data_IF_199024283983
#
_entry.id   IF_199024283983
#
_cell.length_a   1.000
_cell.length_b   1.000
_cell.length_c   1.000
_cell.angle_alpha   90.00
_cell.angle_beta   90.00
_cell.angle_gamma   90.00
#
_symmetry.space_group_name_H-M   'P 1'
#
loop_
_entity.id
_entity.type
_entity.pdbx_description
1 polymer ?
#
# COMPACT_ATOMS: atom_id res chain seq x y z
N UNK A 1 -10.02 -6.21 9.51
CA UNK A 1 -10.01 -5.85 8.46
C UNK A 1 -8.46 -4.93 8.32
N UNK A 2 -8.55 -4.14 8.79
CA UNK A 2 -7.14 -3.13 8.86
C UNK A 2 -5.90 -3.98 9.20
N UNK A 3 -6.24 -4.69 10.61
CA UNK A 3 -4.54 -5.72 10.38
C UNK A 3 -4.32 -6.86 10.04
N UNK A 4 -5.27 -7.12 9.46
CA UNK A 4 -5.14 -8.50 8.62
C UNK A 4 -5.75 -7.70 6.59
N UNK A 5 -5.53 -6.83 6.16
CA UNK A 5 -6.02 -6.21 5.04
C UNK A 5 -6.41 -7.27 3.73
N UNK A 6 -7.75 -7.97 3.56
CA UNK A 6 -7.74 -8.63 2.49
C UNK A 6 -7.22 -7.92 1.32
N UNK A 7 -6.68 -9.31 0.49
CA UNK A 7 -5.86 -8.94 -0.91
C UNK A 7 -6.93 -8.75 -1.71
N UNK A 8 -6.52 -7.66 -2.55
CA UNK A 8 -7.26 -7.69 -3.87
C UNK A 8 -7.16 -9.19 -4.95
N UNK A 9 -8.04 -9.74 -5.45
CA UNK A 9 -8.50 -11.70 -5.64
C UNK A 9 -7.05 -11.60 -6.79
N UNK A 10 -6.84 -11.96 -6.50
CA UNK A 10 -5.46 -12.93 -7.38
C UNK A 10 -5.67 -14.34 -6.65
N UNK A 11 -6.69 -15.00 -6.75
CA UNK A 11 -6.45 -16.43 -6.14
C UNK A 11 -5.10 -17.67 -6.80
N UNK A 12 -4.76 -16.96 -8.34
CA UNK A 12 -3.12 -16.76 -8.39
C UNK A 12 -2.27 -16.99 -7.39
N UNK A 13 -2.20 -16.00 -6.82
CA UNK A 13 -1.07 -15.93 -5.55
C UNK A 13 -0.98 -17.39 -4.85
N UNK A 14 -2.18 -17.92 -4.05
CA UNK A 14 -2.39 -18.64 -3.55
C UNK A 14 -1.18 -20.08 -4.09
N UNK A 15 -0.90 -19.74 -5.41
CA UNK A 15 0.02 -21.06 -6.22
C UNK A 15 0.68 -20.59 -5.84
N UNK A 16 1.96 -18.99 -5.56
CA UNK A 16 3.30 -19.53 -4.86
C UNK A 16 3.45 -20.02 -4.11
N UNK A 17 4.96 -20.76 -4.47
CA UNK A 17 5.28 -22.26 -3.52
C UNK A 17 5.47 -21.18 -1.90
N UNK A 18 5.32 -20.28 -1.43
CA UNK A 18 5.52 -19.74 -0.04
C UNK A 18 3.95 -19.07 -0.59
N UNK A 19 3.12 -19.60 0.12
CA UNK A 19 1.94 -19.10 0.80
C UNK A 19 1.85 -18.42 1.89
N UNK A 20 2.01 -16.98 1.97
CA UNK A 20 1.76 -15.99 3.04
C UNK A 20 0.33 -16.17 3.48
N UNK A 21 -0.20 -16.73 3.25
CA UNK A 21 -2.00 -16.22 3.10
C UNK A 21 -2.74 -17.88 4.29
N UNK A 22 -3.02 -17.23 5.56
CA UNK A 22 -3.94 -17.86 6.17
C UNK A 22 -5.61 -17.69 5.68
N UNK A 23 -6.16 -17.14 5.26
CA UNK A 23 -6.92 -16.31 4.60
C UNK A 23 -8.37 -16.95 3.96
N UNK A 24 -9.10 -17.09 4.32
CA UNK A 24 -10.29 -17.77 4.14
C UNK A 24 -10.82 -17.19 2.36
N UNK A 25 -10.82 -17.83 1.31
CA UNK A 25 -11.61 -17.54 0.14
C UNK A 25 -13.00 -16.62 0.21
N UNK A 26 -12.46 -15.85 -0.06
CA UNK A 26 -13.84 -14.17 0.05
C UNK A 26 -15.20 -15.62 -0.34
N UNK A 27 -15.87 -15.09 0.88
CA UNK A 27 -17.38 -15.09 0.96
C UNK A 27 -18.26 -14.65 0.39
N UNK A 28 -19.15 -14.65 -0.65
CA UNK A 28 -20.80 -13.83 -1.15
C UNK A 28 -22.05 -13.83 -0.36
N UNK A 29 -22.40 -12.80 -0.18
CA UNK A 29 -23.67 -13.39 0.63
C UNK A 29 -24.90 -12.86 -0.16
N UNK A 30 -25.80 -13.37 -0.16
CA UNK A 30 -27.11 -13.06 -1.05
C UNK A 30 -28.35 -13.04 -0.09
N UNK A 31 -29.25 -12.66 -1.02
CA UNK A 31 -30.04 -12.68 -0.38
C UNK A 31 -31.06 -13.69 0.63
N UNK A 32 -31.73 -13.40 1.56
CA UNK A 32 -31.85 -15.05 2.37
C UNK A 32 -33.49 -15.50 1.78
N UNK A 33 -34.26 -14.09 0.97
CA UNK A 33 -35.62 -14.68 0.36
C UNK A 33 -35.66 -15.67 -0.85
N UNK A 34 -36.08 -16.95 -0.57
CA UNK A 34 -36.17 -17.88 -1.83
C UNK A 34 -36.22 -16.77 -2.82
N UNK A 35 -36.95 -16.16 -3.67
CA UNK A 35 -37.69 -15.84 -4.66
C UNK A 35 -36.55 -14.31 -4.94
N UNK A 36 -35.64 -13.70 -4.51
CA UNK A 36 -34.55 -13.38 -4.69
C UNK A 36 -33.44 -13.62 -5.38
N UNK A 37 -33.55 -14.96 -4.20
CA UNK A 37 -32.06 -15.55 -4.18
C UNK A 37 -31.83 -16.73 -5.96
N UNK A 38 -33.43 -17.22 -6.39
CA UNK A 38 -33.69 -17.94 -7.83
C UNK A 38 -33.92 -16.92 -9.03
N UNK A 39 -33.55 -15.30 -8.45
CA UNK A 39 -33.02 -14.63 -10.33
C UNK A 39 -32.08 -14.77 -10.74
N UNK A 40 -32.36 -15.04 -11.82
CA UNK A 40 -31.20 -14.81 -13.18
C UNK A 40 -30.09 -14.16 -12.55
N UNK A 41 -30.49 -13.20 -11.57
CA UNK A 41 -28.95 -12.35 -11.48
C UNK A 41 -29.26 -12.05 -9.84
N UNK A 42 -29.15 -12.82 -9.08
CA UNK A 42 -29.46 -12.36 -7.51
C UNK A 42 -28.53 -10.95 -7.33
N UNK A 43 -29.09 -10.38 -6.48
CA UNK A 43 -28.06 -9.39 -5.89
C UNK A 43 -27.01 -10.32 -5.18
N UNK A 44 -25.68 -9.55 -4.80
CA UNK A 44 -24.15 -10.43 -4.56
C UNK A 44 -23.67 -9.16 -3.47
N UNK A 45 -23.30 -9.21 -1.88
CA UNK A 45 -22.18 -8.23 -1.52
C UNK A 45 -21.22 -9.65 -0.85
N UNK A 46 -20.09 -8.65 -0.62
CA UNK A 46 -19.02 -9.51 -0.25
C UNK A 46 -19.01 -9.53 1.42
N UNK A 47 -19.82 -8.60 2.20
CA UNK A 47 -20.33 -8.69 3.29
C UNK A 47 -21.96 -9.07 3.63
N UNK A 48 -21.45 -9.87 5.12
CA UNK A 48 -22.54 -10.23 5.81
C UNK A 48 -23.82 -8.81 6.47
N UNK A 49 -25.01 -9.03 5.90
CA UNK A 49 -25.68 -8.09 6.67
C UNK A 49 -25.76 -6.57 6.22
N UNK A 50 -24.43 -6.14 5.45
CA UNK A 50 -24.14 -4.62 5.22
C UNK A 50 -25.42 -3.85 4.35
N UNK A 51 -26.31 -4.56 3.27
CA UNK A 51 -26.37 -4.22 2.08
C UNK A 51 -27.75 -4.94 1.96
N UNK A 52 -29.09 -4.16 1.19
CA UNK A 52 -30.61 -4.35 1.68
C UNK A 52 -30.29 -5.08 0.00
N UNK A 53 -30.84 -6.30 -0.25
CA UNK A 53 -31.23 -6.63 -1.58
C UNK A 53 -31.95 -5.72 -2.31
N UNK A 54 -31.77 -5.59 -3.86
CA UNK A 54 -33.31 -4.70 -4.55
C UNK A 54 -34.69 -4.68 -4.29
N UNK A 55 -34.73 -6.09 -3.23
CA UNK A 55 -36.20 -6.22 -3.34
C UNK A 55 -36.47 -5.83 -2.13
N UNK A 56 -35.81 -5.38 -1.20
CA UNK A 56 -36.37 -4.65 0.18
C UNK A 56 -36.49 -5.01 1.14
N UNK A 57 -37.08 -6.87 0.84
CA UNK A 57 -37.29 -7.36 2.10
C UNK A 57 -36.43 -7.92 2.95
N UNK A 58 -35.19 -8.09 2.78
CA UNK A 58 -34.32 -8.99 3.67
C UNK A 58 -32.29 -8.10 3.51
N UNK A 59 -31.78 -8.35 4.35
CA UNK A 59 -30.38 -8.21 3.70
C UNK A 59 -29.66 -9.05 3.56
N UNK A 60 -28.37 -9.27 2.56
CA UNK A 60 -27.85 -10.20 2.42
C UNK A 60 -26.92 -10.84 3.79
N UNK A 61 -27.45 -11.96 3.48
CA UNK A 61 -27.17 -13.12 4.77
C UNK A 61 -26.75 -14.26 4.38
N UNK A 62 -27.10 -14.99 3.42
CA UNK A 62 -27.20 -16.47 2.59
C UNK A 62 -25.77 -16.28 2.30
N UNK A 63 -24.88 -17.16 2.83
CA UNK A 63 -23.50 -17.33 2.36
C UNK A 63 -23.42 -18.28 0.77
N UNK A 64 -22.43 -17.77 0.10
CA UNK A 64 -22.15 -18.79 -1.09
C UNK A 64 -20.77 -18.66 -1.09
N UNK A 65 -20.22 -19.98 -1.77
CA UNK A 65 -18.66 -19.25 -2.37
C UNK A 65 -18.52 -18.28 -3.22
N UNK A 66 -17.11 -18.07 -3.43
CA UNK A 66 -17.00 -16.63 -4.48
C UNK A 66 -16.32 -17.98 -5.29
N UNK A 67 -16.77 -18.08 -6.60
CA UNK A 67 -15.89 -18.77 -7.56
C UNK A 67 -15.29 -17.47 -8.54
N UNK A 68 -14.33 -17.26 -8.93
CA UNK A 68 -13.57 -16.50 -9.57
C UNK A 68 -14.05 -17.19 -11.27
N UNK A 69 -13.60 -16.16 -12.59
CA UNK A 69 -13.95 -16.91 -13.39
C UNK A 69 -12.81 -17.72 -14.04
N UNK A 70 -12.80 -19.59 -14.08
CA UNK A 70 -12.00 -20.02 -14.62
C UNK A 70 -11.26 -19.01 -15.87
N UNK A 71 -10.60 -19.04 -15.57
CA UNK A 71 -9.29 -18.25 -16.78
C UNK A 71 -9.14 -19.32 -17.27
N UNK A 72 -9.48 -19.50 -18.91
CA UNK A 72 -9.23 -20.62 -19.23
C UNK A 72 -7.59 -21.37 -19.29
N UNK A 73 -7.97 -22.54 -18.60
CA UNK A 73 -7.01 -23.22 -18.28
C UNK A 73 -6.63 -23.45 -19.84
N UNK A 74 -5.29 -23.23 -20.32
CA UNK A 74 -4.71 -23.75 -21.12
C UNK A 74 -3.57 -24.37 -20.07
N UNK A 75 -3.67 -25.63 -19.76
CA UNK A 75 -2.75 -26.28 -19.41
C UNK A 75 -1.70 -26.52 -20.11
N UNK A 76 -0.96 -25.38 -19.66
CA UNK A 76 0.57 -25.26 -19.85
C UNK A 76 0.92 -25.93 -18.67
N UNK A 77 0.99 -26.73 -18.50
CA UNK A 77 1.28 -27.71 -17.20
C UNK A 77 2.70 -27.11 -16.62
N UNK A 78 3.27 -25.78 -16.69
CA UNK A 78 4.59 -25.26 -16.43
C UNK A 78 4.84 -23.87 -16.28
N UNK A 79 3.76 -23.17 -16.47
CA UNK A 79 4.00 -21.58 -15.91
C UNK A 79 4.26 -21.37 -14.76
N UNK A 80 4.63 -20.35 -14.26
CA UNK A 80 5.02 -19.58 -13.09
C UNK A 80 3.83 -18.73 -12.68
N UNK A 81 3.59 -18.33 -11.62
CA UNK A 81 2.39 -17.37 -11.04
C UNK A 81 2.26 -16.33 -11.97
N UNK A 82 3.29 -15.46 -12.15
CA UNK A 82 3.39 -14.16 -12.84
C UNK A 82 4.26 -14.07 -14.14
N UNK A 83 5.31 -15.38 -13.82
CA UNK A 83 6.11 -15.67 -15.15
C UNK A 83 5.97 -16.77 -15.80
N UNK A 84 6.08 -16.52 -17.31
CA UNK A 84 6.55 -18.12 -18.06
C UNK A 84 7.61 -19.20 -17.41
N UNK A 85 7.10 -20.20 -17.34
CA UNK A 85 7.92 -21.38 -17.37
C UNK A 85 9.55 -21.66 -18.04
N UNK A 86 10.02 -20.78 -18.18
CA UNK A 86 11.35 -20.79 -18.89
C UNK A 86 12.03 -19.68 -18.32
N UNK A 87 11.30 -18.79 -17.95
CA UNK A 87 12.15 -16.71 -17.64
C UNK A 87 13.19 -16.92 -16.53
N UNK A 88 14.74 -16.78 -16.84
CA UNK A 88 15.24 -16.51 -15.96
C UNK A 88 15.88 -15.11 -16.42
N UNK A 89 15.81 -15.07 -15.13
CA UNK A 89 16.61 -13.26 -14.59
C UNK A 89 17.78 -13.36 -13.75
N UNK A 90 18.15 -11.87 -14.04
CA UNK A 90 19.71 -11.31 -12.90
C UNK A 90 18.79 -10.70 -12.11
N UNK A 91 18.94 -10.74 -10.78
CA UNK A 91 19.10 -10.24 -9.64
C UNK A 91 20.32 -9.32 -9.19
N UNK A 92 19.93 -8.11 -9.29
CA UNK A 92 21.30 -7.41 -8.62
C UNK A 92 21.04 -7.15 -7.02
N UNK A 93 21.70 -6.76 -5.74
CA UNK A 93 22.03 -6.54 -4.53
C UNK A 93 21.10 -6.14 -4.19
N UNK A 94 20.48 -4.90 -4.74
CA UNK A 94 19.38 -3.98 -4.75
C UNK A 94 18.03 -4.08 -5.60
N UNK A 95 17.84 -5.74 -6.01
CA UNK A 95 17.06 -5.86 -6.39
C UNK A 95 16.33 -5.50 -7.57
N UNK A 96 17.26 -4.63 -8.16
CA UNK A 96 16.88 -4.88 -10.02
C UNK A 96 16.71 -6.13 -10.45
N UNK A 97 15.40 -6.10 -11.15
CA UNK A 97 15.88 -7.27 -11.99
C UNK A 97 15.93 -7.41 -13.45
N UNK A 98 16.87 -7.89 -14.36
CA UNK A 98 17.21 -7.73 -15.92
C UNK A 98 16.62 -9.24 -16.24
N UNK A 99 16.08 -9.07 -17.51
CA UNK A 99 15.89 -10.44 -18.23
C UNK A 99 16.96 -10.58 -18.50
N UNK A 100 17.31 -12.28 -18.39
CA UNK A 100 18.35 -13.24 -18.50
C UNK A 100 18.87 -13.65 -20.02
N UNK A 101 18.78 -12.08 -20.76
CA UNK A 101 19.89 -12.35 -22.56
C UNK A 101 21.04 -12.31 -22.35
N UNK A 102 21.63 -12.95 -23.11
CA UNK A 102 23.63 -12.47 -23.37
C UNK A 102 23.61 -11.05 -23.62
N UNK A 103 24.61 -10.63 -22.75
CA UNK A 103 24.74 -9.52 -22.94
C UNK A 103 24.41 -8.44 -21.76
N UNK A 104 23.62 -8.79 -20.67
CA UNK A 104 23.23 -8.17 -19.42
C UNK A 104 24.12 -8.39 -18.47
N UNK A 105 24.41 -9.65 -18.29
CA UNK A 105 25.73 -8.99 -17.22
C UNK A 105 27.32 -8.79 -17.66
N UNK A 106 27.31 -8.62 -18.48
CA UNK A 106 28.56 -7.50 -18.91
C UNK A 106 28.13 -5.52 -18.75
N UNK A 107 26.86 -6.16 -19.03
CA UNK A 107 26.42 -4.57 -18.78
C UNK A 107 26.17 -4.50 -17.30
N UNK A 108 25.86 -5.19 -16.51
CA UNK A 108 25.62 -4.84 -15.21
C UNK A 108 26.98 -5.00 -14.71
N UNK A 109 27.86 -5.93 -14.67
CA UNK A 109 29.46 -5.84 -14.33
C UNK A 109 30.11 -4.60 -14.40
N UNK A 110 29.54 -3.36 -15.70
CA UNK A 110 30.54 -2.78 -16.02
C UNK A 110 29.49 -1.56 -15.31
N UNK A 111 28.01 -1.49 -15.22
CA UNK A 111 27.46 -0.34 -14.74
C UNK A 111 27.85 -0.88 -12.93
N UNK A 112 28.21 -1.37 -12.02
CA UNK A 112 29.02 -2.32 -11.16
C UNK A 112 30.78 -1.71 -10.51
N UNK A 113 31.05 -1.31 -11.91
CA UNK A 113 32.47 -0.72 -12.10
C UNK A 113 33.42 -1.80 -12.19
N UNK A 114 32.75 -3.37 -11.97
CA UNK A 114 33.58 -4.68 -11.91
C UNK A 114 34.28 -4.85 -13.24
N UNK A 115 35.93 -4.57 -13.16
CA UNK A 115 36.84 -4.73 -14.21
C UNK A 115 37.46 -6.39 -14.73
N UNK A 116 37.30 -7.01 -13.50
CA UNK A 116 37.65 -8.45 -13.56
C UNK A 116 36.97 -9.19 -12.57
N UNK A 117 36.91 -10.64 -13.03
CA UNK A 117 36.36 -11.99 -12.53
C UNK A 117 37.42 -12.33 -11.47
N UNK A 118 38.81 -12.17 -10.88
CA UNK A 118 39.77 -12.59 -10.04
C UNK A 118 39.14 -12.46 -9.01
N UNK A 119 38.94 -13.29 -7.88
CA UNK A 119 37.79 -13.26 -6.74
C UNK A 119 36.52 -13.60 -6.60
N UNK A 120 35.78 -13.84 -8.04
CA UNK A 120 34.51 -13.94 -7.89
C UNK A 120 34.06 -15.39 -8.16
N UNK A 121 33.42 -15.72 -6.85
CA UNK A 121 33.03 -16.91 -6.15
C UNK A 121 31.56 -17.29 -7.06
N UNK A 122 31.17 -18.64 -7.43
CA UNK A 122 29.75 -18.92 -7.99
C UNK A 122 29.22 -19.68 -6.55
N UNK A 123 28.10 -19.24 -5.80
CA UNK A 123 27.71 -19.73 -4.99
C UNK A 123 25.79 -20.23 -5.38
N UNK A 124 25.84 -21.11 -4.97
CA UNK A 124 24.24 -21.64 -5.24
C UNK A 124 22.97 -21.46 -3.89
N UNK A 125 22.48 -21.03 -3.93
CA UNK A 125 22.05 -20.41 -2.51
C UNK A 125 20.51 -21.17 -2.90
N UNK A 126 19.57 -21.65 -2.02
CA UNK A 126 18.15 -22.32 -2.11
C UNK A 126 17.51 -21.30 -0.93
N UNK A 127 16.30 -20.97 -1.27
CA UNK A 127 15.40 -19.69 -0.62
C UNK A 127 14.53 -20.31 -0.15
N UNK A 128 13.96 -20.53 1.08
CA UNK A 128 13.21 -21.22 1.98
C UNK A 128 12.39 -19.79 2.77
N UNK A 129 11.37 -19.95 3.28
CA UNK A 129 10.12 -19.29 4.15
C UNK A 129 10.88 -18.24 4.62
N UNK A 130 11.90 -18.48 5.67
CA UNK A 130 12.13 -17.74 6.47
C UNK A 130 13.53 -16.52 5.50
N UNK A 131 14.35 -17.24 4.47
CA UNK A 131 14.95 -16.47 3.99
C UNK A 131 14.25 -15.67 2.74
N UNK A 132 13.09 -15.99 2.24
CA UNK A 132 12.19 -14.91 1.89
C UNK A 132 11.83 -13.86 2.92
N UNK A 133 11.13 -14.07 4.09
CA UNK A 133 10.63 -13.12 4.91
C UNK A 133 12.14 -12.36 5.78
N UNK A 134 13.23 -13.17 5.64
CA UNK A 134 14.70 -12.21 5.79
C UNK A 134 14.86 -11.10 4.38
N UNK A 135 14.94 -11.94 3.67
CA UNK A 135 14.75 -10.94 2.41
C UNK A 135 14.04 -9.66 1.98
N UNK A 136 12.15 -10.03 2.53
CA UNK A 136 11.45 -8.72 2.91
C UNK A 136 11.68 -7.89 3.98
N UNK A 137 12.37 -8.18 4.67
CA UNK A 137 13.00 -7.61 5.93
C UNK A 137 14.06 -6.43 5.07
N UNK A 138 14.89 -7.16 4.53
CA UNK A 138 16.20 -6.60 4.04
C UNK A 138 15.71 -5.21 3.03
N UNK A 139 15.09 -5.76 2.07
CA UNK A 139 15.09 -5.18 1.04
C UNK A 139 14.41 -3.76 1.38
N UNK A 140 13.56 -3.60 3.14
CA UNK A 140 13.12 -2.40 3.21
C UNK A 140 14.16 -1.32 4.14
N UNK A 141 14.98 -2.00 4.67
CA UNK A 141 16.33 -1.81 5.58
C UNK A 141 18.20 -1.27 5.22
N UNK A 142 18.50 -2.20 3.98
CA UNK A 142 19.83 -2.20 3.82
C UNK A 142 19.61 -2.11 1.99
N UNK A 143 20.35 -1.29 2.06
CA UNK A 143 20.94 -0.85 0.47
C UNK A 143 21.18 -2.20 0.02
N UNK A 144 21.68 -3.01 0.03
CA UNK A 144 22.57 -4.65 0.45
C UNK A 144 21.55 -6.01 0.84
N UNK A 145 20.27 -5.79 0.56
CA UNK A 145 19.72 -7.15 0.95
C UNK A 145 20.07 -8.56 0.45
N UNK A 146 20.39 -8.70 -0.77
CA UNK A 146 20.79 -10.16 -1.50
C UNK A 146 22.61 -10.35 -0.25
N UNK A 147 23.23 -9.43 -0.48
CA UNK A 147 24.74 -9.70 0.68
C UNK A 147 24.05 -9.90 2.71
N UNK A 148 23.34 -9.24 2.80
CA UNK A 148 23.04 -9.42 3.55
C UNK A 148 22.82 -10.73 4.61
N UNK A 149 21.46 -11.00 3.22
CA UNK A 149 20.80 -12.75 4.00
C UNK A 149 21.80 -13.61 3.47
N UNK A 150 22.48 -13.39 2.33
CA UNK A 150 23.40 -14.56 2.07
C UNK A 150 24.85 -14.76 2.72
N UNK A 151 25.42 -13.79 2.81
CA UNK A 151 26.55 -13.24 3.07
C UNK A 151 27.03 -14.04 4.74
N UNK A 152 26.04 -12.45 5.42
CA UNK A 152 26.78 -11.95 6.33
C UNK A 152 25.73 -13.05 7.49
N UNK A 153 24.67 -13.81 6.63
CA UNK A 153 23.64 -14.08 8.04
C UNK A 153 23.27 -13.61 9.32
N UNK A 154 22.87 -12.33 9.48
CA UNK A 154 22.45 -11.26 10.53
C UNK A 154 21.19 -11.69 10.87
N UNK A 155 21.28 -12.02 12.22
CA UNK A 155 19.74 -12.29 13.03
C UNK A 155 19.68 -10.88 13.02
N UNK A 156 18.26 -10.34 12.28
CA UNK A 156 17.73 -8.64 12.90
C UNK A 156 17.50 -8.75 13.86
N UNK A 157 18.36 -8.49 15.05
CA UNK A 157 18.21 -8.27 16.18
C UNK A 157 18.03 -7.01 16.66
N UNK A 158 18.76 -5.75 16.12
CA UNK A 158 17.99 -4.64 16.01
C UNK A 158 18.91 -3.50 15.44
N UNK A 159 18.42 -3.65 13.92
CA UNK A 159 18.66 -2.73 13.17
C UNK A 159 17.46 -1.37 12.84
N UNK A 160 18.08 -0.68 12.67
CA UNK A 160 17.38 1.01 13.16
C UNK A 160 17.27 1.21 11.74
N UNK A 161 16.29 1.84 11.27
CA UNK A 161 16.33 2.16 9.67
C UNK A 161 17.20 3.72 9.73
N UNK A 162 18.23 3.40 8.62
CA UNK A 162 18.80 4.43 8.30
C UNK A 162 18.56 4.94 6.62
N UNK A 163 17.20 5.77 6.64
CA UNK A 163 17.08 6.59 5.47
C UNK A 163 17.90 7.82 5.34
N UNK A 164 18.27 7.50 3.94
CA UNK A 164 19.12 9.13 3.31
C UNK A 164 17.57 10.02 3.49
N UNK A 165 17.66 11.28 4.02
CA UNK A 165 17.10 12.29 3.67
C UNK A 165 17.26 12.92 2.21
N UNK A 166 16.97 12.24 1.17
CA UNK A 166 16.80 12.79 -0.22
C UNK A 166 15.90 13.83 -0.50
N UNK A 167 16.11 15.30 -0.58
CA UNK A 167 15.15 16.32 -1.28
C UNK A 167 14.42 15.93 -2.79
N UNK A 168 13.55 14.69 -2.82
CA UNK A 168 12.80 14.27 -4.26
C UNK A 168 11.79 15.10 -3.97
N UNK A 169 11.90 16.12 -5.35
CA UNK A 169 10.70 16.61 -5.92
C UNK A 169 9.66 15.49 -6.69
N UNK A 170 8.37 15.19 -5.94
CA UNK A 170 7.48 14.82 -6.26
C UNK A 170 6.94 14.77 -7.72
N UNK A 171 7.77 14.07 -8.48
CA UNK A 171 7.45 14.19 -9.96
C UNK A 171 6.16 13.34 -10.15
N UNK A 172 5.25 13.58 -9.52
CA UNK A 172 3.72 12.62 -10.12
C UNK A 172 3.30 13.16 -11.62
N UNK A 173 4.25 13.32 -12.59
CA UNK A 173 3.88 13.73 -14.14
C UNK A 173 2.63 12.55 -14.69
N UNK A 174 2.22 11.41 -14.04
CA UNK A 174 1.38 10.44 -14.70
C UNK A 174 0.39 10.18 -14.12
N UNK A 175 -0.08 10.65 -12.61
CA UNK A 175 -1.13 10.41 -12.10
C UNK A 175 -1.97 11.62 -12.94
N UNK A 176 -3.01 10.34 -14.04
CA UNK A 176 -4.32 12.22 -14.32
C UNK A 176 -4.79 12.25 -13.06
N UNK A 177 -4.28 14.20 -13.20
CA UNK A 177 -5.06 14.35 -11.84
C UNK A 177 -6.78 14.40 -12.62
N UNK A 178 -7.42 13.20 -12.23
CA UNK A 178 -8.98 13.14 -12.62
C UNK A 178 -9.62 13.71 -11.82
N UNK A 179 -9.44 15.19 -11.14
CA UNK A 179 -10.49 16.24 -10.42
C UNK A 179 -10.76 15.54 -9.26
N UNK A 180 -9.92 15.34 -8.29
CA UNK A 180 -10.24 14.89 -6.58
C UNK A 180 -10.43 16.51 -6.87
N UNK A 181 -11.70 17.03 -6.64
CA UNK A 181 -12.17 18.36 -6.33
C UNK A 181 -11.88 18.73 -4.83
N UNK A 182 -10.75 19.11 -4.48
CA UNK A 182 -10.35 20.32 -3.04
C UNK A 182 -10.72 19.34 -2.05
N UNK A 183 -11.06 18.20 -1.34
CA UNK A 183 -11.49 17.40 -0.24
C UNK A 183 -10.35 17.90 0.07
N UNK A 184 -10.23 18.84 1.85
CA UNK A 184 -8.85 18.91 2.60
C UNK A 184 -9.95 18.58 4.07
N UNK A 185 -8.46 18.01 4.65
CA UNK A 185 -8.97 17.92 6.05
C UNK A 185 -8.46 19.02 6.83
N UNK A 186 -9.10 18.96 7.73
CA UNK A 186 -8.30 20.03 8.99
C UNK A 186 -7.94 19.31 10.37
N UNK A 187 -6.40 19.70 10.46
CA UNK A 187 -5.69 19.25 11.33
C UNK A 187 -5.32 20.09 12.21
N UNK A 188 -5.23 20.20 13.82
CA UNK A 188 -4.97 21.38 14.33
C UNK A 188 -3.39 20.40 15.22
N UNK A 189 -2.21 21.07 15.47
CA UNK A 189 -0.96 20.62 15.31
C UNK A 189 -0.18 21.86 16.00
N UNK A 190 0.32 21.57 17.19
CA UNK A 190 0.87 21.50 18.32
C UNK A 190 2.36 21.00 18.13
N UNK A 191 3.18 22.32 17.80
CA UNK A 191 4.63 22.26 17.44
C UNK A 191 5.45 23.27 18.40
N UNK A 192 6.51 22.31 18.02
CA UNK A 192 7.82 23.46 19.17
C UNK A 192 8.27 24.11 18.10
N UNK A 193 8.13 25.09 18.46
CA UNK A 193 8.85 26.15 17.44
C UNK A 193 9.98 26.38 17.29
N UNK A 194 11.43 26.12 18.23
CA UNK A 194 12.79 25.92 18.53
C UNK A 194 13.11 25.18 17.56
N UNK A 195 12.74 23.94 17.20
CA UNK A 195 13.24 22.78 16.78
C UNK A 195 12.34 22.66 15.48
N UNK A 196 11.07 23.33 14.77
CA UNK A 196 10.07 23.21 13.95
C UNK A 196 9.74 21.77 14.50
N UNK A 197 9.57 20.93 14.96
CA UNK A 197 8.99 19.80 15.48
C UNK A 197 7.92 19.58 15.95
N UNK A 198 7.09 18.99 14.97
CA UNK A 198 5.68 18.30 15.29
C UNK A 198 5.73 17.27 16.76
N UNK A 199 4.67 17.86 17.74
CA UNK A 199 4.30 17.32 19.27
C UNK A 199 3.20 16.44 19.29
N UNK A 200 2.00 16.81 18.40
CA UNK A 200 0.95 16.44 18.66
C UNK A 200 -0.15 16.97 17.48
N UNK A 201 -0.54 16.03 16.96
CA UNK A 201 -2.05 17.33 16.35
C UNK A 201 -3.23 16.22 16.67
N UNK A 202 -4.05 17.15 17.26
CA UNK A 202 -5.32 17.19 17.07
C UNK A 202 -6.25 16.98 15.45
N UNK A 203 -7.00 16.35 15.92
CA UNK A 203 -7.76 15.40 14.44
C UNK A 203 -9.23 14.59 14.76
N UNK A 204 -9.67 15.34 13.46
CA UNK A 204 -10.95 14.76 13.29
C UNK A 204 -11.37 12.92 12.95
N UNK A 205 -12.40 12.41 12.89
CA UNK A 205 -12.42 11.19 11.72
C UNK A 205 -11.71 11.50 10.69
N UNK A 206 -11.86 11.88 10.12
CA UNK A 206 -11.79 11.60 8.74
C UNK A 206 -10.16 11.88 8.15
N UNK A 207 -9.22 12.42 9.13
CA UNK A 207 -7.76 12.24 9.22
C UNK A 207 -7.44 11.02 9.58
N UNK A 208 -8.33 10.64 10.68
CA UNK A 208 -7.40 9.43 11.26
C UNK A 208 -8.18 7.87 10.29
N UNK A 209 -9.11 8.11 9.64
CA UNK A 209 -9.43 7.17 8.28
C UNK A 209 -8.60 7.26 7.15
N UNK A 210 -8.00 8.48 7.07
CA UNK A 210 -6.87 8.36 6.03
C UNK A 210 -5.55 7.60 6.26
N UNK A 211 -5.31 8.09 7.50
CA UNK A 211 -4.16 7.50 8.29
C UNK A 211 -4.22 5.64 8.55
N UNK A 212 -5.82 5.37 8.74
CA UNK A 212 -5.96 3.87 8.82
C UNK A 212 -5.94 3.47 7.80
N UNK A 213 -6.02 4.05 6.07
CA UNK A 213 -6.13 3.71 5.09
C UNK A 213 -4.52 3.18 4.99
N UNK A 214 -3.92 3.84 5.07
CA UNK A 214 -2.33 3.44 5.07
C UNK A 214 -2.02 1.99 5.37
N UNK A 215 -2.52 1.26 5.90
CA UNK A 215 -2.50 -0.20 6.49
C UNK A 215 -2.91 -1.32 5.47
N UNK A 216 -3.82 -0.47 4.94
CA UNK A 216 -4.27 -1.01 3.67
C UNK A 216 -3.95 -1.25 2.46
N UNK A 217 -3.11 -0.06 1.79
CA UNK A 217 -2.18 0.40 0.90
C UNK A 217 -1.78 -0.87 0.21
N UNK A 218 -1.78 -1.92 -0.62
CA UNK A 218 -0.14 -2.64 -1.15
C UNK A 218 0.88 -2.21 -1.88
N UNK A 219 2.23 -2.25 -1.15
CA UNK A 219 3.29 -1.70 -1.58
C UNK A 219 4.09 -1.66 -2.82
N UNK A 220 3.26 -1.87 -3.97
CA UNK A 220 3.07 -1.70 -5.34
C UNK A 220 2.43 -0.41 -5.91
N UNK A 221 0.99 -0.30 -5.01
CA UNK A 221 0.47 0.94 -4.94
C UNK A 221 1.17 2.16 -4.93
N UNK A 222 1.98 1.97 -2.82
CA UNK A 222 2.35 3.26 -3.13
C UNK A 222 3.72 3.43 -3.84
N UNK A 223 4.41 2.59 -4.42
CA UNK A 223 5.36 2.71 -5.56
C UNK A 223 4.44 3.58 -6.28
N UNK A 224 3.62 3.18 -7.25
CA UNK A 224 2.47 3.70 -8.52
C UNK A 224 2.43 5.06 -7.96
N UNK A 225 1.88 5.77 -6.92
CA UNK A 225 1.08 6.73 -6.05
C UNK A 225 2.96 7.81 -5.57
N UNK A 226 3.55 7.10 -5.38
CA UNK A 226 4.88 8.45 -5.47
C UNK A 226 5.74 7.91 -6.76
N UNK A 227 5.00 7.75 -7.29
CA UNK A 227 6.17 7.98 -9.33
C UNK A 227 7.17 6.92 -9.04
N UNK A 228 6.97 5.71 -8.64
CA UNK A 228 8.42 4.65 -8.13
C UNK A 228 9.74 5.79 -7.54
N UNK A 229 9.61 6.55 -6.99
CA UNK A 229 10.69 7.05 -6.38
C UNK A 229 10.23 7.20 -4.61
N UNK A 230 10.48 6.31 -3.78
CA UNK A 230 10.42 5.91 -2.76
C UNK A 230 12.03 6.45 -1.78
N UNK A 231 11.93 5.96 -0.66
CA UNK A 231 13.04 6.12 -0.14
C UNK A 231 13.86 4.67 -0.10
N UNK A 232 12.68 4.16 -0.53
CA UNK A 232 12.81 2.43 -0.03
C UNK A 232 13.87 2.14 -1.87
N UNK A 233 15.04 2.43 -1.99
CA UNK A 233 15.57 2.30 -2.88
C UNK A 233 15.49 0.78 -3.97
N UNK A 234 15.44 -0.12 -2.74
CA UNK A 234 15.63 -1.65 -3.71
C UNK A 234 14.05 -2.30 -3.89
N UNK A 235 12.71 -1.30 -3.63
CA UNK A 235 11.73 -1.94 -3.66
C UNK A 235 11.22 -0.65 -5.10
N UNK A 236 11.75 0.64 -4.96
CA UNK A 236 11.67 1.78 -6.24
C UNK A 236 12.56 0.49 -7.15
N UNK A 237 13.51 -0.16 -7.05
CA UNK A 237 14.08 -0.80 -8.24
C UNK A 237 12.97 -2.04 -8.82
N UNK A 238 12.84 -2.68 -7.47
CA UNK A 238 11.83 -3.95 -8.21
C UNK A 238 10.41 -3.19 -9.16
N UNK A 239 10.23 -2.24 -8.71
CA UNK A 239 8.94 -1.56 -9.13
C UNK A 239 9.43 -0.80 -10.81
N UNK A 240 10.53 -0.15 -10.94
CA UNK A 240 10.77 0.13 -12.09
C UNK A 240 11.13 -1.19 -13.26
N UNK A 241 12.05 -2.26 -12.63
CA UNK A 241 12.51 -3.12 -13.33
C UNK A 241 11.50 -4.01 -13.99
N UNK A 242 10.11 -4.02 -13.39
CA UNK A 242 8.52 -4.70 -13.92
C UNK A 242 8.37 -3.48 -14.72
N UNK A 243 8.27 -2.46 -14.60
CA UNK A 243 8.02 -1.02 -15.59
C UNK A 243 8.90 -1.68 -17.08
N UNK A 244 10.19 -1.56 -17.20
CA UNK A 244 10.52 -2.56 -18.13
C UNK A 244 10.97 -3.35 -18.89
N UNK A 245 10.12 -4.46 -18.08
CA UNK A 245 10.27 -5.84 -18.63
C UNK A 245 9.44 -6.04 -19.80
N UNK A 246 9.71 -6.95 -20.46
CA UNK A 246 9.01 -7.23 -21.66
C UNK A 246 7.85 -7.84 -21.56
N UNK A 247 6.71 -7.51 -21.39
CA UNK A 247 5.54 -8.84 -20.70
C UNK A 247 5.59 -9.80 -21.55
N UNK A 248 4.97 -10.20 -22.95
CA UNK A 248 5.03 -10.72 -24.04
C UNK A 248 6.13 -11.96 -23.89
N UNK A 249 7.51 -11.69 -23.74
CA UNK A 249 8.74 -12.58 -23.26
C UNK A 249 8.01 -13.04 -21.96
N UNK A 250 8.14 -12.14 -20.38
CA UNK A 250 8.81 -12.81 -19.49
C UNK A 250 7.38 -12.98 -18.70
N UNK A 251 5.99 -12.45 -18.91
CA UNK A 251 4.80 -12.36 -18.09
C UNK A 251 4.42 -13.06 -18.66
N UNK A 252 3.54 -13.74 -17.37
CA UNK A 252 2.57 -14.80 -17.53
C UNK A 252 0.83 -14.46 -18.67
N UNK A 253 0.69 -12.89 -18.28
CA UNK A 253 -0.42 -12.35 -19.23
C UNK A 253 -0.10 -11.22 -19.77
N UNK A 254 -0.58 -10.36 -20.57
CA UNK A 254 -0.60 -8.78 -20.97
C UNK A 254 -1.10 -8.18 -19.57
N UNK A 255 -1.97 -8.19 -18.69
CA UNK A 255 -2.55 -7.99 -17.51
C UNK A 255 -1.79 -7.99 -16.54
N UNK A 256 -0.52 -8.98 -16.34
CA UNK A 256 -0.09 -9.49 -15.43
C UNK A 256 0.83 -7.97 -14.49
N UNK A 257 1.37 -6.91 -15.98
CA UNK A 257 2.34 -6.21 -15.58
C UNK A 257 1.69 -4.73 -14.78
N UNK A 258 0.43 -4.78 -16.08
CA UNK A 258 -0.76 -3.55 -15.29
C UNK A 258 -1.42 -3.63 -13.45
N UNK A 259 -1.58 -5.22 -13.12
CA UNK A 259 -1.70 -5.50 -12.42
C UNK A 259 -1.02 -5.62 -11.13
N UNK A 260 0.40 -5.87 -11.64
CA UNK A 260 1.44 -5.46 -10.45
C UNK A 260 2.04 -4.27 -9.94
N UNK A 261 2.02 -2.93 -11.25
CA UNK A 261 2.08 -1.90 -11.21
C UNK A 261 1.14 -0.61 -10.56
N UNK A 262 -0.02 -1.03 -10.60
CA UNK A 262 -0.81 -0.61 -10.67
C UNK A 262 -2.45 -1.58 -9.73
N UNK A 263 -1.70 -1.73 -8.37
CA UNK A 263 -2.75 -2.98 -7.66
C UNK A 263 -3.80 -2.31 -6.94
N UNK A 264 -5.06 -2.87 -7.17
CA UNK A 264 -6.07 -2.08 -6.86
C UNK A 264 -6.68 -2.79 -5.57
N UNK A 265 -7.35 -1.83 -5.24
CA UNK A 265 -7.65 -2.69 -3.29
C UNK A 265 -9.10 -3.17 -3.50
N UNK A 266 -9.41 -4.32 -2.45
CA UNK A 266 -10.44 -4.93 -2.54
C UNK A 266 -11.84 -3.88 -2.51
N UNK A 267 -12.96 -4.44 -2.84
CA UNK A 267 -14.25 -3.33 -2.41
C UNK A 267 -14.52 -3.15 -1.05
N UNK A 268 -14.62 -2.47 -0.96
CA UNK A 268 -15.28 -1.51 0.92
C UNK A 268 -13.84 -1.11 1.64
N UNK A 269 -12.47 -1.21 1.34
CA UNK A 269 -11.05 -0.71 1.60
C UNK A 269 -11.00 0.98 1.57
N UNK A 270 -11.84 1.71 0.23
CA UNK A 270 -11.12 3.23 -0.04
C UNK A 270 -12.61 4.09 0.37
N UNK A 271 -12.05 5.15 1.51
CA UNK A 271 -13.47 5.34 2.04
C UNK A 271 -13.77 6.55 1.06
N UNK A 272 -15.01 6.86 1.52
CA UNK A 272 -15.85 7.79 0.59
C UNK A 272 -15.39 8.98 0.29
N UNK A 273 -13.88 9.41 1.75
CA UNK A 273 -13.43 10.31 1.20
C UNK A 273 -12.16 10.49 0.98
N UNK A 274 -11.99 10.62 -0.51
CA UNK A 274 -10.80 9.63 -1.68
C UNK A 274 -9.81 11.17 -0.93
N UNK A 275 -8.96 11.22 -0.62
CA UNK A 275 -7.19 12.02 -0.42
C UNK A 275 -6.72 11.33 -1.63
N UNK A 276 -6.61 10.38 -1.04
CA UNK A 276 -5.27 9.24 -2.51
C UNK A 276 -6.28 9.46 -3.34
N UNK A 277 -6.12 8.95 -4.95
CA UNK A 277 -6.38 8.47 -5.63
C UNK A 277 -6.36 7.03 -5.50
N UNK A 278 -7.08 6.35 -4.75
CA UNK A 278 -7.13 4.62 -5.10
C UNK A 278 -8.20 4.04 -5.74
N UNK A 279 -7.96 2.85 -6.24
CA UNK A 279 -8.83 2.41 -7.22
C UNK A 279 -9.64 0.89 -6.86
N UNK A 280 -10.84 0.70 -6.38
CA UNK A 280 -10.84 -0.30 -5.69
C UNK A 280 -11.37 -1.12 -6.95
N UNK A 281 -11.74 -2.56 -7.06
CA UNK A 281 -11.62 -3.98 -7.06
C UNK A 281 -13.39 -3.30 -7.71
N UNK A 282 -13.68 -3.69 -9.35
CA UNK A 282 -15.27 -4.30 -9.54
C UNK A 282 -15.21 -5.45 -9.40
N UNK A 283 -15.87 -6.15 -8.33
CA UNK A 283 -15.68 -7.51 -8.60
C UNK A 283 -17.33 -7.99 -9.55
N UNK A 284 -17.12 -8.75 -10.67
CA UNK A 284 -17.96 -9.38 -11.53
C UNK A 284 -18.00 -10.71 -10.72
N UNK A 285 -19.65 -10.81 -10.20
CA UNK A 285 -19.59 -12.56 -10.29
C UNK A 285 -20.54 -13.48 -11.33
N UNK A 286 -19.98 -14.16 -11.08
CA UNK A 286 -20.08 -15.32 -12.19
C UNK A 286 -21.24 -16.41 -11.09
N UNK A 287 -21.94 -16.87 -11.80
CA UNK A 287 -23.06 -18.48 -11.17
C UNK A 287 -22.89 -19.48 -12.24
N UNK A 288 -22.03 -20.57 -12.23
CA UNK A 288 -22.56 -21.79 -12.61
C UNK A 288 -21.99 -21.40 -14.15
N UNK A 289 -22.19 -22.58 -14.66
CA UNK A 289 -20.87 -22.73 -16.65
C UNK A 289 -21.78 -22.13 -17.24
N UNK A 290 -22.95 -21.03 -17.10
CA UNK A 290 -23.54 -20.15 -18.08
C UNK A 290 -22.98 -18.50 -17.73
N UNK A 291 -22.94 -18.10 -18.54
CA UNK A 291 -22.28 -16.52 -19.18
C UNK A 291 -23.15 -15.53 -18.34
N UNK A 292 -23.79 -15.51 -17.22
CA UNK A 292 -24.34 -14.49 -16.60
C UNK A 292 -23.71 -13.42 -15.66
N UNK A 293 -23.61 -12.42 -16.12
CA UNK A 293 -22.98 -10.78 -15.66
C UNK A 293 -23.61 -10.85 -14.60
N UNK A 294 -23.49 -10.88 -12.86
CA UNK A 294 -23.82 -10.12 -12.42
C UNK A 294 -22.91 -9.35 -11.20
N UNK A 295 -23.39 -8.25 -11.99
CA UNK A 295 -22.39 -6.86 -11.07
C UNK A 295 -22.53 -6.80 -9.73
N UNK A 296 -21.69 -6.31 -9.07
CA UNK A 296 -22.24 -5.84 -7.55
C UNK A 296 -22.76 -4.40 -7.66
N UNK A 297 -24.05 -4.24 -8.21
CA UNK A 297 -24.91 -2.78 -7.94
C UNK A 297 -24.80 -2.95 -6.43
N UNK A 298 -23.16 -1.80 -5.82
CA UNK A 298 -23.65 -1.28 -4.58
C UNK A 298 -25.07 -0.23 -5.01
N UNK A 299 -26.59 -0.43 -5.38
CA UNK A 299 -27.04 0.34 -5.00
C UNK A 299 -27.33 1.11 -3.43
N UNK A 300 -26.98 1.93 -3.46
CA UNK A 300 -27.00 3.60 -2.40
C UNK A 300 -25.83 2.79 -1.56
N UNK A 301 -25.01 3.92 -2.06
CA UNK A 301 -24.05 4.84 -1.51
C UNK A 301 -24.05 5.52 0.32
N UNK A 302 -24.66 5.05 0.60
CA UNK A 302 -24.86 5.23 2.19
C UNK A 302 -23.71 4.76 3.01
N UNK A 303 -23.46 3.14 2.96
CA UNK A 303 -22.46 2.74 3.79
C UNK A 303 -21.17 2.19 3.34
N UNK A 304 -20.63 3.49 2.60
CA UNK A 304 -19.10 3.02 2.50
C UNK A 304 -18.72 3.05 3.95
N UNK A 305 -18.09 2.28 4.79
CA UNK A 305 -17.42 2.16 5.79
C UNK A 305 -16.54 2.98 6.30
N UNK A 306 -17.40 3.72 7.05
CA UNK A 306 -15.87 4.56 8.20
C UNK A 306 -15.17 3.69 9.15
N UNK A 307 -13.92 3.89 9.57
CA UNK A 307 -13.51 2.85 10.35
C UNK A 307 -13.59 3.12 11.56
N UNK A 308 -13.40 4.86 11.70
CA UNK A 308 -13.90 5.73 12.75
C UNK A 308 -15.71 5.44 12.61
N UNK A 309 -15.65 6.21 14.34
CA UNK A 309 -17.52 6.73 14.89
C UNK A 309 -17.18 7.85 14.30
N UNK A 310 -18.80 8.64 14.04
CA UNK A 310 -18.65 10.07 13.24
C UNK A 310 -18.76 10.86 14.10
N UNK A 311 -17.62 11.80 14.03
CA UNK A 311 -18.15 13.23 16.00
C UNK A 311 -17.05 12.87 16.21
N UNK A 312 -15.90 12.25 16.71
CA UNK A 312 -14.94 11.96 16.99
C UNK A 312 -14.00 12.46 16.59
N UNK A 313 -13.22 13.38 17.82
CA UNK A 313 -11.71 13.66 17.99
C UNK A 313 -10.48 12.83 18.73
N UNK A 314 -9.98 12.56 17.90
CA UNK A 314 -8.40 12.06 17.76
C UNK A 314 -7.26 13.00 18.05
N UNK A 315 -6.26 12.92 19.25
CA UNK A 315 -5.01 12.94 19.24
C UNK A 315 -3.99 11.57 18.36
N UNK A 316 -3.15 12.58 17.64
CA UNK A 316 -2.43 11.57 16.68
C UNK A 316 -0.51 12.53 17.14
N UNK A 317 0.50 11.63 17.80
CA UNK A 317 1.49 11.96 17.90
C UNK A 317 2.10 11.43 16.43
N UNK A 318 3.54 12.54 16.33
CA UNK A 318 4.26 12.39 15.25
C UNK A 318 4.70 11.05 14.55
N UNK A 319 5.04 10.53 15.14
CA UNK A 319 4.91 8.40 14.79
C UNK A 319 3.65 7.94 14.51
N UNK A 320 2.76 9.13 14.03
CA UNK A 320 1.18 8.29 14.00
C UNK A 320 0.45 7.37 14.84
N UNK A 321 0.52 7.68 16.37
CA UNK A 321 -0.22 6.94 16.85
C UNK A 321 -1.31 7.64 17.48
N UNK A 322 -2.47 7.05 17.04
CA UNK A 322 -3.74 7.21 17.27
C UNK A 322 -4.05 7.47 18.09
N UNK A 323 -5.17 8.07 19.70
CA UNK A 323 -5.69 7.68 20.68
C UNK A 323 -6.66 8.26 20.46
N UNK A 324 -7.97 8.08 21.59
CA UNK A 324 -8.73 9.02 21.67
C UNK A 324 -8.30 10.46 22.26
N UNK A 325 -9.24 11.58 21.94
CA UNK A 325 -8.93 13.10 21.99
C UNK A 325 -9.07 12.90 23.73
N UNK A 326 -7.96 13.46 24.44
CA UNK A 326 -7.92 14.00 25.37
C UNK A 326 -7.40 15.35 25.61
N UNK A 327 -7.84 16.94 25.90
CA UNK A 327 -7.51 18.21 26.32
C UNK A 327 -5.84 18.06 27.02
N UNK A 328 -6.07 17.40 28.29
CA UNK A 328 -4.80 17.47 29.01
C UNK A 328 -3.25 16.60 28.38
N UNK A 329 -4.10 15.81 26.84
CA UNK A 329 -2.67 15.18 26.48
C UNK A 329 -1.14 15.75 25.75
N UNK A 330 -1.77 17.17 25.20
CA UNK A 330 -0.16 18.24 25.03
C UNK A 330 0.02 18.80 26.51
N UNK A 331 -0.57 19.10 27.35
CA UNK A 331 0.44 19.00 28.68
C UNK A 331 1.13 18.13 29.52
N UNK A 332 0.81 16.91 29.30
CA UNK A 332 1.25 15.80 29.57
C UNK A 332 2.57 15.25 29.09
N UNK A 333 2.32 15.73 27.54
CA UNK A 333 3.35 15.71 26.95
C UNK A 333 4.43 16.79 26.94
N UNK A 334 4.43 17.83 26.91
CA UNK A 334 4.89 18.70 26.99
C UNK A 334 5.64 18.78 28.49
N UNK A 335 5.26 18.06 29.77
CA UNK A 335 5.68 18.20 31.28
C UNK A 335 6.93 16.79 30.81
N UNK A 336 6.21 15.45 30.01
CA UNK A 336 7.23 14.59 30.30
C UNK A 336 8.34 14.70 29.25
N UNK A 337 8.43 15.40 27.99
CA UNK A 337 9.76 16.03 27.39
C UNK A 337 10.42 17.02 28.11
N UNK A 338 9.48 17.57 28.62
CA UNK A 338 10.21 18.76 29.72
C UNK A 338 10.27 20.41 29.01
N UNK A 339 9.52 20.43 27.66
CA UNK A 339 9.47 21.58 26.90
C UNK A 339 8.53 22.53 27.62
N UNK A 340 8.92 23.32 27.56
CA UNK A 340 8.38 25.42 28.18
C UNK A 340 7.58 25.19 27.00
N UNK A 341 5.96 25.74 27.50
CA UNK A 341 5.28 26.35 27.17
C UNK A 341 5.45 27.87 26.10
N UNK A 342 6.68 28.13 26.27
CA UNK A 342 6.72 29.47 25.88
C UNK A 342 7.61 29.32 24.14
N UNK A 343 7.51 27.82 24.57
CA UNK A 343 8.20 26.97 23.03
C UNK A 343 7.34 26.38 21.80
N UNK A 344 6.19 26.73 22.08
CA UNK A 344 5.28 26.08 21.56
C UNK A 344 4.09 26.75 20.91
N UNK A 345 3.95 26.50 19.49
CA UNK A 345 2.66 27.20 19.30
C UNK A 345 1.46 26.12 18.18
N UNK A 346 0.80 26.85 18.26
CA UNK A 346 -0.66 26.13 17.58
C UNK A 346 -0.88 26.65 16.52
N UNK A 347 -0.92 25.40 15.26
CA UNK A 347 -1.54 26.04 14.20
C UNK A 347 -2.23 24.79 12.90
N UNK A 348 -3.34 25.70 12.31
CA UNK A 348 -4.38 24.78 11.75
C UNK A 348 -4.07 24.33 10.21
N UNK A 349 -3.86 23.75 9.87
CA UNK A 349 -3.08 22.95 8.89
C UNK A 349 -4.31 22.61 7.62
N UNK A 350 -4.91 22.95 6.60
CA UNK A 350 -4.92 21.83 5.87
C UNK A 350 -4.63 20.84 4.94
N UNK A 351 -5.16 19.48 4.98
CA UNK A 351 -4.26 18.41 4.59
C UNK A 351 -4.81 18.13 3.01
N UNK A 352 -4.13 18.34 1.52
CA UNK A 352 -4.80 17.92 0.66
C UNK A 352 -3.75 16.82 0.25
N UNK A 353 -4.29 16.28 -0.96
CA UNK A 353 -3.39 15.39 -1.65
C UNK A 353 -1.84 15.18 -1.84
N UNK A 354 -1.74 16.43 -1.70
CA UNK A 354 0.24 16.69 -1.53
C UNK A 354 0.76 16.26 -0.55
N UNK A 355 0.18 16.79 1.00
CA UNK A 355 0.26 16.33 2.45
C UNK A 355 -0.07 15.07 2.58
N UNK A 356 -0.83 14.24 2.37
CA UNK A 356 -1.32 13.02 2.22
C UNK A 356 -0.07 12.27 1.31
N UNK A 357 0.45 12.63 0.70
CA UNK A 357 1.45 11.84 -0.14
C UNK A 357 2.73 11.90 0.86
N UNK A 358 3.03 13.14 1.26
CA UNK A 358 4.18 13.32 1.99
C UNK A 358 4.19 12.55 3.24
N UNK A 359 2.69 12.32 3.91
CA UNK A 359 2.82 11.98 5.12
C UNK A 359 3.12 10.18 4.77
N UNK A 360 2.14 10.10 3.58
CA UNK A 360 2.42 8.41 3.32
C UNK A 360 3.69 7.74 2.90
N UNK A 361 4.54 9.04 2.45
CA UNK A 361 6.10 8.89 1.81
C UNK A 361 7.08 8.47 3.33
N UNK A 362 6.46 9.42 4.29
CA UNK A 362 7.06 9.47 5.73
C UNK A 362 7.51 8.65 6.41
N UNK A 363 5.38 7.99 6.81
CA UNK A 363 5.02 6.42 7.50
C UNK A 363 5.87 5.39 6.96
N UNK A 364 6.70 5.31 6.06
CA UNK A 364 7.53 4.28 5.51
C UNK A 364 8.93 4.38 6.07
N UNK A 365 9.42 5.33 6.00
CA UNK A 365 10.98 5.84 6.22
C UNK A 365 11.60 6.50 7.61
N UNK A 366 10.46 7.42 8.84
CA UNK A 366 10.36 7.80 9.68
C UNK A 366 9.76 7.64 10.44
N UNK A 367 10.45 8.40 11.86
CA UNK A 367 9.47 7.94 13.10
C UNK A 367 9.22 9.32 13.24
N UNK A 368 9.50 10.32 12.58
CA UNK A 368 8.52 11.41 12.63
C UNK A 368 7.94 11.82 11.78
N UNK A 369 6.75 11.13 11.45
CA UNK A 369 5.96 11.34 9.92
C UNK A 369 5.30 12.63 10.13
N UNK A 370 4.35 12.92 10.92
CA UNK A 370 3.85 14.18 10.20
C UNK A 370 5.14 15.13 10.67
N UNK A 371 6.17 15.69 11.41
CA UNK A 371 7.06 16.54 10.92
C UNK A 371 7.59 16.54 9.81
N UNK A 372 7.97 15.48 9.13
CA UNK A 372 8.53 15.47 7.83
C UNK A 372 7.75 15.65 6.94
N UNK A 373 6.29 15.32 7.23
CA UNK A 373 5.22 15.49 5.93
C UNK A 373 4.71 16.63 6.23
N UNK A 374 4.55 17.26 7.27
CA UNK A 374 3.74 18.38 7.28
C UNK A 374 4.47 19.66 7.15
N UNK A 375 5.71 19.63 8.06
CA UNK A 375 6.03 21.23 8.85
C UNK A 375 6.86 21.81 7.54
N UNK A 376 7.14 21.59 6.22
CA UNK A 376 7.64 22.33 5.12
C UNK A 376 6.42 22.72 4.72
N UNK A 377 5.56 22.57 5.36
CA UNK A 377 3.77 23.66 4.89
C UNK A 377 3.37 24.57 5.40
N UNK A 378 4.34 24.68 6.95
CA UNK A 378 4.09 25.80 7.85
C UNK A 378 4.93 26.55 7.44
N UNK A 379 6.28 26.55 7.13
CA UNK A 379 7.55 27.57 6.91
C UNK A 379 7.29 27.97 5.33
N UNK A 380 6.10 27.66 4.84
CA UNK A 380 5.95 28.60 3.84
C UNK A 380 4.77 29.61 3.99
N UNK A 381 4.21 29.32 5.23
CA UNK A 381 2.90 30.22 5.36
C UNK A 381 3.14 31.57 6.26
N UNK A 382 4.63 31.70 7.07
CA UNK A 382 4.86 32.87 7.61
C UNK A 382 5.33 33.57 6.26
N UNK A 383 4.75 34.78 6.32
CA UNK A 383 5.65 36.49 5.30
C UNK A 383 6.46 36.20 6.61
N UNK A 384 7.93 36.83 5.57
CA UNK A 384 8.95 37.62 6.15
C UNK A 384 8.79 38.58 6.83
N UNK A 385 8.24 39.36 8.22
CA UNK A 385 7.90 40.91 8.45
C UNK A 385 9.72 41.10 8.38
N UNK A 386 9.90 41.49 7.17
CA UNK A 386 10.74 42.96 7.02
C UNK A 386 10.57 43.85 7.73
N UNK A 387 11.35 44.52 7.81
CA UNK A 387 11.70 45.25 9.65
C UNK A 387 11.21 47.03 9.13
#
# INVERSE_FOLDING_TARGET
MLLNPRKSILNERCKLKLNFDDTQPTKGFYCADKDCSLKRFPNIGIYYNTSKCDCGKSALSKETPISDPKTEDAEDGDCGVFTKSKAYFIITDDLKIFPSETGYVLDIFRSLGITGTDGTELRNVTFGFNEVIDLLRWSLLSPTPLTDLILNKRKLDHVSMKCETGAGTLVGDQIEKQTIEGKKMVVKVIYRESTNKLLLAEADGDFVEYLFTLLTIPLGAVECLLGGITTLKNIDNLYRSLGDINDYKYLKTQDTKTLLLEPQLPTGYVSKDKILPLIEESHKFYRGAEKGLSTSKSAHTDGRRKYVKEQTMYNVTDDLVVTPFCMTAGFSLLSRLKISLCDVDEVELKIGLDEALRILKASLTSTTALTDGLMNSISKKQPKQEH
#
